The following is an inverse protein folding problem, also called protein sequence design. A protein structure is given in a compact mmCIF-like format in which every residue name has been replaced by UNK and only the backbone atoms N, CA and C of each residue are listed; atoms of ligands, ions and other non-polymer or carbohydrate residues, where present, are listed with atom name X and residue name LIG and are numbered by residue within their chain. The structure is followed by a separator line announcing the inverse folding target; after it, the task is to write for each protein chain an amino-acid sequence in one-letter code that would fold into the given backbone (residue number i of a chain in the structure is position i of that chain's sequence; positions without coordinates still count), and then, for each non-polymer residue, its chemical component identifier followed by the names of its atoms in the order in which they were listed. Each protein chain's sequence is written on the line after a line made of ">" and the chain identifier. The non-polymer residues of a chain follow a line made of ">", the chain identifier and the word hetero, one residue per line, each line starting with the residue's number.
data_IF_788035126480
#
_entry.id   IF_788035126480
#
_cell.length_a   1.000
_cell.length_b   1.000
_cell.length_c   1.000
_cell.angle_alpha   90.00
_cell.angle_beta   90.00
_cell.angle_gamma   90.00
#
_symmetry.space_group_name_H-M   'P 1'
#
loop_
_entity.id
_entity.type
_entity.pdbx_description
1 polymer ?
#
# COMPACT_ATOMS: atom_id res chain seq x y z
N UNK A 1 2.76 18.12 26.71
CA UNK A 1 3.05 16.78 26.70
C UNK A 1 2.30 16.95 25.37
N UNK A 2 3.32 16.13 24.23
CA UNK A 2 2.86 16.02 23.11
C UNK A 2 2.27 14.77 23.20
N UNK A 3 0.92 14.21 21.86
CA UNK A 3 0.29 13.49 22.16
C UNK A 3 1.39 12.35 21.58
N UNK A 4 2.08 11.77 22.17
CA UNK A 4 2.72 10.30 21.32
C UNK A 4 1.72 9.17 21.06
N UNK A 5 2.40 8.54 20.28
CA UNK A 5 1.45 7.19 19.50
C UNK A 5 2.01 6.25 20.82
N UNK A 6 1.66 5.53 21.80
CA UNK A 6 2.15 4.47 22.48
C UNK A 6 1.63 3.03 22.20
N UNK A 7 1.79 1.78 21.94
CA UNK A 7 1.07 0.35 21.81
C UNK A 7 0.20 0.67 23.31
N UNK A 8 -1.19 -0.08 22.66
CA UNK A 8 -1.90 -0.75 23.58
C UNK A 8 -1.81 -1.44 24.53
N UNK A 9 -0.96 -2.73 23.60
CA UNK A 9 -0.60 -3.85 24.96
C UNK A 9 0.96 -3.78 24.63
N UNK A 10 2.16 -2.96 25.31
CA UNK A 10 3.54 -3.58 25.54
C UNK A 10 3.65 -5.08 25.57
N UNK A 11 4.12 -5.33 24.22
CA UNK A 11 4.46 -6.77 23.96
C UNK A 11 6.41 -6.63 23.63
N UNK A 12 7.30 -7.29 24.06
CA UNK A 12 8.41 -7.60 24.02
C UNK A 12 8.70 -7.73 22.39
N UNK A 13 9.81 -7.78 21.61
CA UNK A 13 9.91 -8.32 20.07
C UNK A 13 9.90 -9.47 20.05
N UNK A 14 10.05 -10.49 20.92
CA UNK A 14 9.79 -12.11 20.49
C UNK A 14 8.30 -12.33 20.78
N UNK A 15 7.71 -11.76 22.23
CA UNK A 15 6.27 -12.07 22.05
C UNK A 15 5.60 -11.34 21.32
N UNK A 16 5.94 -10.50 20.32
CA UNK A 16 4.58 -9.59 19.89
C UNK A 16 4.93 -10.00 18.15
N UNK A 17 6.43 -11.10 17.63
CA UNK A 17 6.27 -11.73 16.66
C UNK A 17 5.41 -12.43 16.78
N UNK A 18 5.78 -13.60 18.22
CA UNK A 18 4.89 -14.70 18.54
C UNK A 18 3.51 -14.74 18.67
N UNK A 19 2.77 -13.46 19.18
CA UNK A 19 1.62 -12.90 18.88
C UNK A 19 0.85 -12.74 17.40
N UNK A 20 1.85 -11.78 16.79
CA UNK A 20 1.07 -11.83 15.01
C UNK A 20 1.64 -13.35 14.40
N UNK A 21 2.29 -13.99 14.93
CA UNK A 21 2.43 -15.45 14.21
C UNK A 21 0.87 -16.13 14.50
N UNK A 22 0.77 -16.26 16.02
CA UNK A 22 -0.72 -17.04 16.26
C UNK A 22 -2.13 -16.43 15.23
N UNK A 23 -1.82 -15.07 15.79
CA UNK A 23 -3.08 -14.39 15.02
C UNK A 23 -3.10 -14.76 13.33
N UNK A 24 -2.06 -14.59 12.47
CA UNK A 24 -2.10 -15.05 11.45
C UNK A 24 -2.31 -16.58 10.76
N UNK A 25 -2.28 -16.90 11.77
CA UNK A 25 -2.35 -18.73 12.29
C UNK A 25 -4.27 -19.00 12.17
N UNK A 26 -4.39 -18.02 13.06
CA UNK A 26 -6.07 -17.94 13.37
C UNK A 26 -6.45 -17.61 12.21
N UNK A 27 -6.19 -16.28 11.37
CA UNK A 27 -7.41 -15.82 10.57
C UNK A 27 -6.94 -16.46 8.77
N UNK A 28 -5.97 -17.13 8.86
CA UNK A 28 -5.22 -17.56 7.29
C UNK A 28 -4.85 -19.02 7.92
N UNK A 29 -5.98 -20.01 8.50
CA UNK A 29 -5.90 -20.92 8.68
C UNK A 29 -5.52 -22.33 7.38
N UNK A 30 -6.04 -21.91 6.23
CA UNK A 30 -5.76 -22.47 4.97
C UNK A 30 -3.94 -22.49 4.29
N UNK A 31 -3.76 -21.23 4.97
CA UNK A 31 -2.08 -21.36 5.03
C UNK A 31 -1.52 -22.07 6.11
N UNK A 32 -1.98 -22.76 7.13
CA UNK A 32 -0.88 -23.48 8.17
C UNK A 32 0.29 -24.38 7.76
N UNK A 33 -0.15 -24.80 6.33
CA UNK A 33 1.27 -25.76 6.45
C UNK A 33 2.30 -24.80 5.72
N UNK A 34 2.44 -23.68 5.11
CA UNK A 34 3.52 -23.19 5.12
C UNK A 34 4.09 -21.98 6.09
N UNK A 35 2.58 -21.86 7.17
CA UNK A 35 3.19 -21.28 8.32
C UNK A 35 3.95 -21.70 9.44
N UNK A 36 3.85 -22.79 9.59
CA UNK A 36 4.27 -23.94 10.53
C UNK A 36 5.59 -24.62 9.89
N UNK A 37 5.74 -24.33 8.88
CA UNK A 37 6.90 -25.16 8.00
C UNK A 37 8.54 -24.39 8.55
N UNK A 38 9.32 -24.69 9.05
CA UNK A 38 10.22 -24.39 9.16
C UNK A 38 11.18 -23.32 8.39
N UNK A 39 11.42 -21.89 8.86
CA UNK A 39 11.25 -21.00 7.66
C UNK A 39 12.29 -21.47 6.12
N UNK A 40 11.94 -21.16 5.67
CA UNK A 40 12.79 -21.09 4.28
C UNK A 40 13.00 -20.30 4.20
N UNK A 41 14.77 -21.13 4.18
CA UNK A 41 15.72 -19.80 4.29
C UNK A 41 16.06 -19.26 2.98
N UNK A 42 15.23 -19.57 1.51
CA UNK A 42 15.87 -19.59 0.30
C UNK A 42 14.61 -18.34 0.19
N UNK A 43 15.43 -16.98 -0.54
CA UNK A 43 14.66 -16.20 -0.66
C UNK A 43 14.09 -15.67 -1.76
N UNK A 44 14.21 -16.52 -2.92
CA UNK A 44 13.70 -16.73 -4.04
C UNK A 44 13.09 -17.98 -4.65
N UNK A 45 12.15 -18.38 -4.26
CA UNK A 45 11.91 -19.58 -4.83
C UNK A 45 11.69 -19.47 -6.39
N UNK A 46 12.34 -20.12 -7.14
CA UNK A 46 11.85 -20.67 -8.87
C UNK A 46 10.73 -21.54 -8.92
N UNK A 47 9.69 -21.61 -7.51
CA UNK A 47 8.74 -22.28 -7.53
C UNK A 47 7.77 -21.59 -8.37
N UNK A 48 7.09 -22.43 -9.60
CA UNK A 48 6.41 -21.86 -10.73
C UNK A 48 4.86 -21.50 -9.68
N UNK A 49 4.45 -22.03 -8.42
CA UNK A 49 3.45 -21.68 -7.95
C UNK A 49 3.48 -20.49 -6.89
N UNK A 50 4.92 -19.88 -6.62
CA UNK A 50 5.07 -19.13 -5.54
C UNK A 50 4.48 -17.21 -6.09
N UNK A 51 4.20 -17.20 -4.63
CA UNK A 51 3.45 -15.77 -4.50
C UNK A 51 3.99 -14.46 -5.01
N UNK A 52 3.27 -13.39 -5.65
CA UNK A 52 4.19 -12.34 -6.66
C UNK A 52 3.73 -11.31 -5.44
N UNK A 53 4.35 -10.34 -4.30
CA UNK A 53 4.06 -9.81 -3.60
C UNK A 53 4.13 -7.84 -4.15
N UNK A 54 3.64 -7.06 -4.34
CA UNK A 54 3.83 -5.94 -4.57
C UNK A 54 3.36 -4.98 -4.04
N UNK A 55 4.34 -4.01 -3.10
CA UNK A 55 4.24 -3.20 -1.98
C UNK A 55 4.33 -1.24 -2.54
N UNK A 56 3.50 -0.90 -2.68
CA UNK A 56 3.27 0.52 -2.47
C UNK A 56 3.14 1.26 -0.81
N UNK A 57 4.98 1.41 -0.82
CA UNK A 57 5.38 1.97 0.11
C UNK A 57 4.35 2.96 0.41
N UNK A 58 4.45 4.19 -0.05
CA UNK A 58 3.97 5.17 0.31
C UNK A 58 2.20 5.06 0.82
N UNK A 59 1.52 4.35 0.05
CA UNK A 59 -0.07 3.71 0.95
C UNK A 59 0.17 3.30 1.96
N UNK A 60 1.58 1.98 2.10
CA UNK A 60 1.29 1.55 3.35
C UNK A 60 1.76 2.47 4.69
N UNK A 61 2.74 3.09 4.51
CA UNK A 61 3.41 3.22 5.21
C UNK A 61 2.71 5.15 6.10
N UNK A 62 2.06 5.89 4.76
CA UNK A 62 1.72 6.62 5.09
C UNK A 62 0.23 6.47 5.76
N UNK A 63 -0.61 5.25 5.51
CA UNK A 63 -2.09 4.84 6.17
C UNK A 63 -1.44 4.12 7.44
N UNK A 64 -0.69 3.61 7.96
CA UNK A 64 -0.13 3.33 9.14
C UNK A 64 -0.15 4.46 10.36
N UNK A 65 0.16 5.43 9.33
CA UNK A 65 0.57 6.70 10.71
C UNK A 65 -1.08 7.19 10.80
N UNK A 66 -1.53 7.25 9.69
CA UNK A 66 -2.72 7.62 9.85
C UNK A 66 -3.64 7.15 10.77
N UNK A 67 -3.87 5.07 10.23
CA UNK A 67 -4.61 4.43 11.09
C UNK A 67 -4.36 4.79 12.91
N UNK A 68 -2.72 4.66 13.11
CA UNK A 68 -2.71 4.81 14.38
C UNK A 68 -3.41 5.81 15.13
N UNK A 69 -2.89 6.99 14.64
CA UNK A 69 -3.98 8.17 15.12
C UNK A 69 -5.15 7.89 15.11
N UNK A 70 -5.82 7.32 14.18
CA UNK A 70 -7.37 7.03 14.53
C UNK A 70 -7.41 6.13 15.37
N UNK A 71 -6.71 5.36 15.40
CA UNK A 71 -6.89 4.13 16.67
C UNK A 71 -6.49 4.52 18.15
N UNK A 72 -6.01 6.11 18.45
CA UNK A 72 -5.80 6.48 19.31
C UNK A 72 -6.52 7.66 19.44
N UNK A 73 -7.48 8.06 18.56
CA UNK A 73 -8.51 9.05 19.05
C UNK A 73 -7.69 10.76 18.92
N UNK A 74 -6.75 9.97 18.02
CA UNK A 74 -6.07 11.70 17.30
C UNK A 74 -6.07 12.29 16.28
N UNK A 75 -7.33 13.60 16.63
CA UNK A 75 -7.15 13.88 15.08
C UNK A 75 -6.28 14.33 13.82
N UNK A 76 -6.34 13.71 12.50
CA UNK A 76 -5.45 13.79 11.76
C UNK A 76 -4.17 14.65 11.57
N UNK A 77 -5.12 15.77 11.49
CA UNK A 77 -4.50 17.44 11.67
C UNK A 77 -3.34 17.43 12.90
N UNK A 78 -3.34 16.73 13.76
CA UNK A 78 -2.42 17.24 14.49
C UNK A 78 -1.17 16.51 14.43
N UNK A 79 -0.20 17.13 14.57
CA UNK A 79 1.55 16.43 14.26
C UNK A 79 1.75 15.53 15.48
N UNK A 80 1.87 14.29 15.18
CA UNK A 80 2.59 13.52 16.47
C UNK A 80 4.16 12.85 16.15
N UNK A 81 5.13 11.90 16.74
CA UNK A 81 6.08 12.07 16.54
C UNK A 81 6.20 10.87 15.57
N UNK A 82 6.65 10.43 14.18
CA UNK A 82 6.65 9.17 13.40
C UNK A 82 6.86 8.06 14.51
N UNK A 83 6.44 6.88 13.85
CA UNK A 83 6.48 5.70 14.72
C UNK A 83 6.74 5.04 13.21
N UNK A 84 7.82 3.67 13.56
CA UNK A 84 8.25 2.88 12.84
C UNK A 84 6.73 1.82 11.98
N UNK A 85 6.80 1.10 11.24
CA UNK A 85 5.73 0.49 10.32
C UNK A 85 7.41 -1.07 10.21
N UNK A 86 7.04 -2.43 11.61
CA UNK A 86 7.58 -3.15 11.27
C UNK A 86 7.35 -4.57 9.81
N UNK A 87 8.55 -3.67 9.43
CA UNK A 87 8.29 -4.44 7.63
C UNK A 87 8.83 -5.95 7.64
N UNK A 88 9.21 -6.43 8.64
CA UNK A 88 9.37 -8.23 8.60
C UNK A 88 8.11 -8.55 9.02
N UNK A 89 6.99 -7.98 9.95
CA UNK A 89 5.98 -8.37 10.13
C UNK A 89 4.91 -7.99 9.44
N UNK A 90 5.09 -7.15 8.30
CA UNK A 90 4.42 -6.60 7.60
C UNK A 90 4.68 -7.90 6.24
N UNK A 91 5.93 -8.36 6.59
CA UNK A 91 6.37 -9.44 5.23
C UNK A 91 5.60 -11.12 5.75
N UNK A 92 5.86 -11.00 6.81
CA UNK A 92 4.83 -11.91 7.54
C UNK A 92 3.67 -12.17 6.95
N UNK A 93 2.88 -11.40 7.03
CA UNK A 93 1.23 -11.40 6.96
C UNK A 93 0.96 -11.38 5.51
N UNK A 94 1.64 -10.93 4.64
CA UNK A 94 1.51 -10.78 3.31
C UNK A 94 2.08 -11.89 2.97
N UNK A 95 3.20 -12.69 2.71
CA UNK A 95 3.75 -13.93 2.76
C UNK A 95 3.18 -15.14 3.14
N UNK A 96 2.99 -15.12 4.37
CA UNK A 96 2.17 -15.93 5.26
C UNK A 96 3.20 -16.99 5.53
N UNK A 97 4.45 -17.37 4.94
CA UNK A 97 5.90 -18.27 4.66
C UNK A 97 5.14 -18.81 3.50
N UNK A 98 4.69 -18.37 2.71
CA UNK A 98 4.29 -19.30 1.46
C UNK A 98 5.59 -18.90 0.42
N UNK A 99 5.65 -19.62 -0.62
CA UNK A 99 6.82 -19.58 -1.39
C UNK A 99 6.46 -18.66 -2.21
N UNK A 100 7.64 -17.54 -2.12
CA UNK A 100 8.02 -16.14 -2.82
C UNK A 100 8.56 -16.52 -4.44
N UNK A 101 7.20 -16.48 -5.50
CA UNK A 101 8.34 -16.14 -6.56
C UNK A 101 8.98 -14.80 -7.37
N UNK A 102 8.02 -13.88 -6.53
CA UNK A 102 8.65 -12.68 -6.63
C UNK A 102 8.10 -11.22 -5.87
N UNK A 103 8.79 -10.66 -5.43
CA UNK A 103 9.00 -9.27 -4.56
C UNK A 103 9.06 -8.17 -4.75
N UNK A 104 8.50 -7.09 -4.56
CA UNK A 104 8.91 -6.13 -5.44
C UNK A 104 8.40 -4.77 -4.02
N UNK A 105 9.26 -3.82 -3.66
CA UNK A 105 8.84 -2.60 -2.97
C UNK A 105 8.77 -1.64 -3.89
N UNK A 106 8.07 -0.48 -4.11
CA UNK A 106 8.31 0.89 -4.65
C UNK A 106 8.18 1.94 -3.67
N UNK A 107 9.04 2.75 -3.82
CA UNK A 107 8.48 3.60 -2.90
C UNK A 107 9.44 5.53 -3.22
N UNK A 108 9.14 6.73 -3.03
CA UNK A 108 9.84 7.69 -2.58
C UNK A 108 10.72 8.06 -1.64
N UNK A 109 12.04 8.60 -1.61
CA UNK A 109 12.16 9.96 -0.89
C UNK A 109 11.36 9.82 0.31
N UNK A 110 11.73 10.66 1.43
CA UNK A 110 13.20 10.42 1.93
C UNK A 110 12.91 8.80 2.29
N UNK A 111 14.43 8.27 2.42
CA UNK A 111 14.93 6.93 2.75
C UNK A 111 14.01 6.58 4.15
N UNK A 112 13.51 5.06 4.15
CA UNK A 112 13.14 4.43 5.63
C UNK A 112 13.76 3.51 6.43
N UNK A 113 14.38 3.41 7.61
CA UNK A 113 14.96 2.11 7.85
C UNK A 113 14.12 0.78 7.13
N UNK A 114 12.61 0.36 7.24
CA UNK A 114 11.86 -0.16 6.74
C UNK A 114 12.10 -0.48 5.14
N UNK A 115 13.17 -0.03 4.18
CA UNK A 115 13.27 0.11 2.84
C UNK A 115 14.88 -0.95 3.24
N UNK A 116 15.47 -1.05 4.33
CA UNK A 116 17.17 -1.71 4.56
C UNK A 116 16.42 -3.13 5.04
N UNK A 117 15.26 -3.03 5.64
CA UNK A 117 14.42 -4.61 6.27
C UNK A 117 13.60 -5.11 5.01
N UNK A 118 13.08 -4.51 4.21
CA UNK A 118 12.69 -4.88 3.02
C UNK A 118 13.76 -5.15 1.69
N UNK A 119 14.87 -4.90 1.61
CA UNK A 119 15.95 -5.63 0.67
C UNK A 119 16.85 -6.38 1.66
N UNK A 120 16.54 -6.47 2.79
CA UNK A 120 17.07 -8.05 3.91
C UNK A 120 16.34 -9.10 3.76
N UNK A 121 15.42 -8.83 3.42
CA UNK A 121 14.06 -9.92 3.39
C UNK A 121 14.22 -10.38 2.05
N UNK A 122 14.80 -9.33 1.47
CA UNK A 122 14.89 -9.60 -0.49
C UNK A 122 14.45 -8.77 -1.26
N UNK A 123 13.09 -8.22 -0.90
CA UNK A 123 12.11 -7.33 -1.72
C UNK A 123 13.43 -6.53 -2.54
N UNK A 124 12.97 -6.43 -4.28
CA UNK A 124 13.49 -5.50 -4.92
C UNK A 124 13.05 -4.06 -4.80
N UNK A 125 13.59 -3.36 -4.18
CA UNK A 125 13.12 -2.18 -3.91
C UNK A 125 13.73 -1.29 -4.84
N UNK A 126 12.81 -0.66 -4.99
CA UNK A 126 12.64 1.01 -6.61
C UNK A 126 12.49 2.10 -5.63
N UNK A 127 13.49 2.63 -5.02
CA UNK A 127 13.11 4.13 -3.85
C UNK A 127 13.72 5.29 -5.21
N UNK A 128 12.58 5.85 -5.27
CA UNK A 128 12.23 7.16 -6.65
C UNK A 128 12.60 8.42 -5.46
N UNK A 129 13.25 9.35 -6.59
CA UNK A 129 13.42 10.76 -5.82
C UNK A 129 12.16 11.24 -6.70
N UNK A 130 12.00 11.93 -5.54
CA UNK A 130 10.65 13.05 -6.04
C UNK A 130 11.04 14.33 -7.01
N UNK A 131 9.74 14.70 -7.62
CA UNK A 131 9.88 15.79 -8.70
C UNK A 131 9.80 17.09 -8.13
N UNK A 132 9.91 18.16 -8.62
CA UNK A 132 9.30 19.43 -8.60
C UNK A 132 8.14 19.49 -9.79
N UNK A 133 7.23 19.47 -9.44
CA UNK A 133 6.34 19.83 -10.51
C UNK A 133 5.56 21.16 -10.14
N UNK A 134 4.62 21.67 -10.84
CA UNK A 134 3.36 22.42 -10.94
C UNK A 134 2.30 21.93 -11.22
N UNK A 135 1.32 21.71 -10.54
CA UNK A 135 0.21 20.54 -10.76
C UNK A 135 -0.85 21.35 -11.13
N UNK A 136 -1.71 21.55 -12.36
CA UNK A 136 -2.48 22.31 -12.80
C UNK A 136 -4.08 22.00 -12.24
N UNK A 137 -4.51 23.07 -11.58
CA UNK A 137 -5.36 23.23 -10.42
C UNK A 137 -6.60 22.33 -11.32
N UNK A 138 -7.22 21.61 -10.35
CA UNK A 138 -8.80 20.87 -10.47
C UNK A 138 -9.57 22.16 -10.43
N UNK A 139 -10.91 21.15 -12.18
CA UNK A 139 -11.73 23.00 -11.76
C UNK A 139 -12.61 22.93 -10.18
N UNK A 140 -12.62 22.01 -9.60
CA UNK A 140 -12.90 21.91 -8.48
C UNK A 140 -12.14 22.81 -7.37
N UNK A 141 -10.58 22.73 -7.67
CA UNK A 141 -9.62 23.43 -6.79
C UNK A 141 -9.98 25.03 -7.38
N UNK A 142 -10.30 25.32 -8.94
CA UNK A 142 -10.30 26.36 -9.61
C UNK A 142 -11.17 27.16 -9.23
N UNK A 143 -12.53 26.74 -8.82
CA UNK A 143 -13.55 26.90 -8.38
C UNK A 143 -14.02 27.30 -7.34
N UNK A 144 -12.91 27.13 -6.45
CA UNK A 144 -12.82 27.45 -4.66
C UNK A 144 -11.90 28.83 -4.58
N UNK A 145 -11.36 29.07 -5.68
CA UNK A 145 -9.83 29.78 -5.37
C UNK A 145 -10.68 31.03 -6.24
N UNK A 146 -11.68 30.73 -7.36
CA UNK A 146 -11.96 31.83 -7.56
C UNK A 146 -13.36 32.36 -6.79
N UNK A 147 -14.16 31.91 -5.60
CA UNK A 147 -14.73 32.02 -4.86
C UNK A 147 -14.02 32.85 -3.58
N UNK A 148 -13.00 32.29 -3.38
CA UNK A 148 -12.24 33.25 -2.44
C UNK A 148 -11.85 34.20 -2.94
N UNK A 149 -11.15 34.85 -4.18
CA UNK A 149 -11.06 36.03 -4.85
C UNK A 149 -11.55 36.71 -4.90
N UNK A 150 -13.61 36.50 -5.10
CA UNK A 150 -14.68 37.06 -5.36
C UNK A 150 -14.98 38.01 -3.91
N UNK A 151 -14.45 37.32 -2.85
CA UNK A 151 -15.08 38.21 -1.94
C UNK A 151 -14.65 39.35 -1.64
N UNK A 152 -13.84 39.85 -2.51
CA UNK A 152 -13.68 41.41 -2.91
C UNK A 152 -13.72 42.00 -4.37
N UNK A 153 -14.65 43.23 -4.46
CA UNK A 153 -15.15 43.58 -5.74
C UNK A 153 -14.51 43.64 -6.30
N UNK A 154 -14.28 43.12 -8.03
CA UNK A 154 -14.49 43.94 -8.94
C UNK A 154 -13.63 43.14 -10.42
N UNK A 155 -14.14 42.74 -11.49
CA UNK A 155 -13.64 42.80 -12.71
C UNK A 155 -13.54 40.90 -12.89
N UNK A 156 -14.43 40.65 -14.35
CA UNK A 156 -14.71 39.94 -14.85
C UNK A 156 -13.19 39.81 -15.97
N UNK A 157 -12.50 39.35 -15.52
CA UNK A 157 -11.28 38.67 -16.87
C UNK A 157 -11.29 37.39 -16.50
N UNK A 158 -12.23 36.48 -17.90
CA UNK A 158 -11.74 35.50 -17.95
C UNK A 158 -10.76 34.42 -18.60
N UNK A 159 -9.59 34.49 -17.56
CA UNK A 159 -8.37 33.62 -18.15
C UNK A 159 -8.39 32.50 -18.15
N UNK A 160 -8.73 32.46 -19.23
CA UNK A 160 -8.71 30.49 -19.65
C UNK A 160 -7.46 29.73 -19.81
N UNK A 161 -6.52 30.26 -19.15
CA UNK A 161 -5.06 29.73 -19.25
C UNK A 161 -5.36 29.07 -18.13
N UNK A 162 -4.54 27.46 -18.28
CA UNK A 162 -4.38 26.55 -16.71
C UNK A 162 -3.46 27.29 -15.76
N UNK A 163 -3.89 27.30 -14.67
CA UNK A 163 -4.19 28.01 -13.14
C UNK A 163 -3.38 27.27 -12.58
N UNK A 164 -2.22 26.84 -12.54
CA UNK A 164 -1.19 26.36 -11.95
C UNK A 164 -0.95 26.27 -10.37
N UNK A 165 -1.03 25.21 -9.60
CA UNK A 165 -0.56 25.60 -7.84
C UNK A 165 0.95 25.41 -8.01
N UNK A 166 1.46 26.17 -6.64
CA UNK A 166 2.70 25.96 -6.47
C UNK A 166 4.20 24.91 -6.49
N UNK A 167 4.76 25.26 -7.42
CA UNK A 167 5.36 24.00 -7.49
C UNK A 167 6.10 23.35 -5.84
N UNK A 168 5.66 21.84 -5.78
CA UNK A 168 6.10 21.15 -4.68
C UNK A 168 6.81 20.00 -5.38
N UNK A 169 7.52 19.30 -4.25
CA UNK A 169 8.33 17.98 -4.76
C UNK A 169 7.42 16.64 -4.41
N UNK A 170 6.78 16.42 -5.61
CA UNK A 170 5.46 15.50 -5.53
C UNK A 170 6.01 13.86 -6.39
N UNK A 171 5.77 12.71 -5.75
CA UNK A 171 6.18 11.56 -6.20
C UNK A 171 5.58 11.45 -7.70
N UNK A 172 6.83 10.91 -8.41
CA UNK A 172 6.24 10.56 -9.70
C UNK A 172 6.73 9.01 -10.62
N UNK A 173 5.62 8.60 -10.72
CA UNK A 173 6.39 7.08 -11.66
C UNK A 173 6.74 5.77 -10.62
N UNK A 174 6.05 6.14 -9.11
CA UNK A 174 5.72 5.14 -8.26
C UNK A 174 5.00 3.76 -8.38
N UNK A 175 3.49 4.51 -8.99
CA UNK A 175 2.41 3.56 -9.38
C UNK A 175 2.73 3.09 -11.20
N UNK A 176 3.51 3.37 -11.92
CA UNK A 176 4.29 2.89 -12.82
C UNK A 176 4.85 1.98 -12.99
N UNK A 177 5.90 1.54 -12.01
CA UNK A 177 7.17 0.42 -11.60
C UNK A 177 6.48 -0.54 -11.49
N UNK A 178 5.18 -0.26 -10.64
CA UNK A 178 4.38 -0.99 -9.31
C UNK A 178 3.78 -1.83 -11.01
N UNK A 179 2.55 -1.32 -11.56
CA UNK A 179 2.18 -1.76 -12.97
C UNK A 179 3.42 -2.61 -13.59
N UNK A 180 4.58 -1.97 -13.79
CA UNK A 180 5.20 -3.09 -14.61
C UNK A 180 5.74 -4.15 -14.52
N UNK A 181 6.04 -3.90 -13.24
CA UNK A 181 6.61 -5.34 -12.34
C UNK A 181 5.45 -6.15 -12.24
N UNK A 182 3.80 -5.69 -11.90
CA UNK A 182 2.83 -6.58 -11.76
C UNK A 182 2.72 -6.99 -13.76
N UNK A 183 3.00 -6.74 -14.63
CA UNK A 183 2.65 -7.10 -15.43
C UNK A 183 3.62 -8.21 -16.35
N UNK A 184 5.07 -7.49 -16.02
CA UNK A 184 6.15 -8.54 -15.97
C UNK A 184 5.45 -10.04 -15.47
N UNK A 185 4.94 -9.99 -13.99
CA UNK A 185 4.66 -11.57 -13.71
C UNK A 185 3.18 -12.10 -14.36
N UNK A 186 2.44 -10.97 -15.03
CA UNK A 186 1.29 -11.91 -15.43
C UNK A 186 1.63 -12.33 -16.78
N UNK A 187 2.92 -11.44 -17.81
CA UNK A 187 2.77 -12.03 -19.05
C UNK A 187 4.56 -13.70 -18.95
N UNK A 188 5.13 -13.10 -17.91
CA UNK A 188 6.20 -14.23 -18.03
C UNK A 188 6.08 -15.50 -16.91
N UNK A 189 5.11 -15.56 -16.03
CA UNK A 189 4.53 -16.58 -15.03
C UNK A 189 3.52 -17.61 -16.13
N UNK A 190 4.10 -18.99 -16.39
CA UNK A 190 3.25 -20.02 -17.35
C UNK A 190 1.92 -20.07 -16.32
N UNK A 191 2.19 -20.00 -15.31
CA UNK A 191 0.90 -20.80 -14.07
C UNK A 191 0.40 -19.91 -13.30
N UNK A 192 -0.65 -19.54 -13.91
CA UNK A 192 -1.26 -18.03 -12.58
C UNK A 192 -1.43 -18.52 -11.12
N UNK A 193 -1.12 -17.92 -10.14
CA UNK A 193 -0.34 -18.10 -8.85
C UNK A 193 -1.69 -17.31 -7.73
N UNK A 194 -0.79 -16.40 -6.64
CA UNK A 194 -1.37 -15.56 -6.26
C UNK A 194 -0.49 -13.96 -6.72
N UNK A 195 -1.40 -13.37 -6.58
CA UNK A 195 -0.43 -12.13 -6.38
C UNK A 195 -0.74 -11.15 -4.82
N UNK A 196 0.10 -10.70 -4.13
CA UNK A 196 -0.37 -9.73 -3.01
C UNK A 196 -0.29 -8.30 -3.34
N UNK A 197 -1.21 -7.77 -3.51
CA UNK A 197 -0.91 -6.21 -3.80
C UNK A 197 -0.78 -5.38 -2.76
N UNK A 198 -0.34 -4.63 -2.12
CA UNK A 198 -0.17 -3.89 -0.88
C UNK A 198 -0.60 -2.29 -1.01
N UNK A 199 -1.48 -2.19 -2.17
CA UNK A 199 -2.34 -0.68 -1.80
C UNK A 199 -3.33 -0.96 -1.39
N UNK A 200 -4.18 0.08 -0.85
CA UNK A 200 -5.93 0.83 -1.36
C UNK A 200 -6.14 1.43 -2.69
N UNK A 201 -5.25 1.82 -3.53
CA UNK A 201 -5.50 2.99 -4.45
C UNK A 201 -6.23 2.11 -5.26
N UNK A 202 -7.17 3.02 -6.13
CA UNK A 202 -7.83 2.53 -7.69
C UNK A 202 -7.99 3.47 -8.53
N UNK A 203 -7.15 4.97 -8.86
CA UNK A 203 -7.06 6.21 -8.94
C UNK A 203 -6.54 5.89 -10.46
N UNK A 204 -6.74 6.39 -11.55
CA UNK A 204 -5.90 6.76 -12.86
C UNK A 204 -4.35 7.05 -12.24
N UNK A 205 -3.50 6.33 -12.62
CA UNK A 205 -2.30 6.87 -12.41
C UNK A 205 -1.99 8.01 -14.01
N UNK A 206 -0.80 8.76 -13.68
CA UNK A 206 -0.02 9.80 -14.27
C UNK A 206 0.07 9.35 -15.46
N UNK A 207 0.68 7.91 -15.92
CA UNK A 207 0.65 7.12 -17.73
C UNK A 207 0.59 5.96 -17.83
N UNK A 208 -0.67 5.68 -16.68
CA UNK A 208 -1.51 4.22 -16.59
C UNK A 208 -2.38 4.27 -16.43
N UNK A 209 -3.71 3.12 -16.35
CA UNK A 209 -4.94 2.83 -16.43
C UNK A 209 -4.62 2.58 -14.55
N UNK A 210 -4.46 3.06 -13.48
CA UNK A 210 -4.14 2.54 -11.92
C UNK A 210 -3.96 0.74 -11.51
N UNK A 211 -4.04 0.86 -10.42
CA UNK A 211 -3.83 -0.57 -9.82
C UNK A 211 -5.29 -1.19 -10.07
N UNK A 212 -6.81 -0.56 -10.22
CA UNK A 212 -7.69 -1.46 -10.13
C UNK A 212 -7.73 -2.16 -11.57
N UNK A 213 -7.14 -1.65 -12.75
CA UNK A 213 -7.00 -2.23 -14.09
C UNK A 213 -6.16 -2.80 -14.13
N UNK A 214 -5.03 -3.24 -13.48
CA UNK A 214 -3.74 -4.33 -13.22
C UNK A 214 -4.28 -5.38 -12.74
N UNK A 215 -5.41 -5.12 -11.36
CA UNK A 215 -5.70 -6.23 -10.65
C UNK A 215 -6.75 -7.22 -11.75
N UNK A 216 -7.79 -6.22 -12.67
CA UNK A 216 -8.51 -7.14 -12.94
C UNK A 216 -7.58 -7.48 -14.22
N UNK A 217 -6.84 -7.16 -14.60
CA UNK A 217 -6.15 -7.84 -16.13
C UNK A 217 -5.44 -9.26 -15.10
N UNK A 218 -4.86 -8.89 -14.10
CA UNK A 218 -4.49 -10.36 -13.58
C UNK A 218 -5.59 -11.43 -13.12
N UNK A 219 -6.60 -10.87 -12.68
CA UNK A 219 -7.71 -11.62 -12.40
C UNK A 219 -8.28 -12.58 -13.82
N UNK A 220 -8.54 -11.56 -14.61
CA UNK A 220 -8.86 -12.25 -16.02
C UNK A 220 -7.82 -13.13 -16.73
N UNK A 221 -6.69 -13.32 -16.12
CA UNK A 221 -5.66 -14.06 -16.63
C UNK A 221 -6.11 -15.27 -15.65
N UNK A 222 -6.62 -15.53 -14.72
CA UNK A 222 -6.57 -16.70 -13.55
C UNK A 222 -5.97 -16.55 -11.99
N UNK A 223 -4.98 -15.14 -11.88
CA UNK A 223 -4.42 -15.04 -11.02
C UNK A 223 -5.39 -14.99 -9.51
N UNK A 224 -5.28 -15.01 -8.48
CA UNK A 224 -5.78 -14.85 -7.56
C UNK A 224 -5.48 -13.65 -7.07
N UNK A 225 -5.93 -12.18 -6.52
CA UNK A 225 -5.78 -11.23 -5.75
C UNK A 225 -6.05 -11.03 -4.53
N UNK A 226 -4.89 -10.98 -3.72
CA UNK A 226 -4.86 -10.30 -2.39
C UNK A 226 -4.75 -8.85 -2.42
N UNK A 227 -5.56 -8.18 -1.97
CA UNK A 227 -5.41 -7.06 -1.59
C UNK A 227 -5.12 -6.36 -0.35
N UNK A 228 -3.71 -5.79 0.26
CA UNK A 228 -3.59 -5.59 1.22
C UNK A 228 -3.32 -4.15 1.82
N UNK A 229 -4.11 -3.79 2.52
CA UNK A 229 -4.32 -2.48 3.38
C UNK A 229 -5.23 -2.00 4.10
N UNK A 230 -4.97 -0.67 4.36
CA UNK A 230 -5.73 0.11 5.57
C UNK A 230 -7.23 0.09 5.18
N UNK A 231 -7.79 -0.25 5.94
CA UNK A 231 -9.21 -0.11 5.70
C UNK A 231 -10.35 1.25 5.25
N UNK A 232 -9.36 1.91 5.43
CA UNK A 232 -9.80 3.71 5.18
C UNK A 232 -9.26 3.96 3.90
N UNK A 233 -8.11 3.39 3.73
CA UNK A 233 -7.52 3.98 2.13
C UNK A 233 -7.33 2.91 0.81
N UNK A 234 -8.64 1.76 1.37
CA UNK A 234 -9.14 1.20 0.10
C UNK A 234 -10.13 1.93 -0.52
N UNK A 235 -10.06 1.80 -1.80
CA UNK A 235 -11.17 2.49 -2.68
C UNK A 235 -11.98 1.75 -2.72
N UNK A 236 -13.01 2.53 -2.22
CA UNK A 236 -14.64 2.21 -2.90
C UNK A 236 -14.74 1.09 -3.74
N UNK A 237 -14.71 1.37 -4.98
CA UNK A 237 -14.08 0.33 -6.15
C UNK A 237 -14.03 -0.84 -5.96
N UNK A 238 -12.83 -1.29 -5.08
CA UNK A 238 -12.88 -2.69 -4.80
C UNK A 238 -14.07 -3.32 -4.07
N UNK A 239 -14.81 -2.05 -2.99
CA UNK A 239 -15.83 -2.98 -2.17
C UNK A 239 -17.44 -2.75 -3.00
N UNK A 240 -17.03 -2.53 -4.55
CA UNK A 240 -18.33 -2.59 -4.96
C UNK A 240 -19.19 -4.17 -4.82
N UNK A 241 -20.44 -4.03 -4.59
CA UNK A 241 -21.35 -5.52 -5.30
C UNK A 241 -20.92 -6.07 -6.74
N UNK A 242 -20.79 -5.48 -7.43
CA UNK A 242 -20.39 -6.10 -8.82
C UNK A 242 -19.07 -6.78 -8.98
N UNK A 243 -17.78 -5.70 -8.18
CA UNK A 243 -16.69 -6.07 -8.48
C UNK A 243 -16.25 -7.41 -7.67
N UNK A 244 -16.92 -7.35 -6.56
CA UNK A 244 -16.57 -8.74 -5.49
C UNK A 244 -17.44 -9.59 -5.59
N UNK A 245 -18.58 -9.83 -6.87
CA UNK A 245 -19.32 -11.13 -7.22
C UNK A 245 -18.82 -11.60 -8.23
N UNK A 246 -18.46 -10.32 -8.75
CA UNK A 246 -17.44 -10.86 -10.79
C UNK A 246 -15.92 -11.42 -10.32
N UNK A 247 -15.36 -11.28 -9.21
CA UNK A 247 -14.07 -12.17 -8.85
C UNK A 247 -14.21 -12.73 -7.78
N UNK A 248 -15.63 -13.35 -7.26
CA UNK A 248 -15.89 -14.27 -5.76
C UNK A 248 -14.75 -15.46 -6.13
N UNK A 249 -13.81 -15.62 -4.97
CA UNK A 249 -12.99 -16.93 -4.20
C UNK A 249 -11.88 -16.61 -5.14
N UNK A 250 -11.19 -15.84 -6.24
CA UNK A 250 -10.30 -15.25 -7.08
C UNK A 250 -9.77 -14.22 -6.25
N UNK A 251 -10.81 -12.97 -5.90
CA UNK A 251 -10.38 -11.41 -4.95
C UNK A 251 -10.53 -11.26 -3.76
N UNK A 252 -9.99 -11.15 -2.58
CA UNK A 252 -10.05 -10.95 -1.33
C UNK A 252 -8.93 -9.82 -0.88
N UNK A 253 -9.86 -8.82 0.17
CA UNK A 253 -9.38 -7.79 0.57
C UNK A 253 -8.97 -8.25 1.55
N UNK A 254 -7.83 -7.94 2.75
CA UNK A 254 -7.36 -7.86 3.70
C UNK A 254 -6.79 -6.41 4.45
N UNK A 255 -7.45 -6.01 5.43
CA UNK A 255 -7.50 -5.36 6.00
C UNK A 255 -6.39 -4.94 7.35
N UNK A 256 -5.68 -4.35 6.94
CA UNK A 256 -4.10 -3.97 8.05
C UNK A 256 -4.75 -3.73 9.56
N UNK A 257 -6.00 -2.41 9.24
CA UNK A 257 -6.32 -2.41 10.46
C UNK A 257 -6.58 -3.21 12.04
N UNK A 258 -6.84 -4.49 12.01
CA UNK A 258 -6.55 -5.52 13.31
C UNK A 258 -5.20 -5.77 13.64
N UNK A 259 -4.53 -5.64 12.47
CA UNK A 259 -2.82 -6.20 13.18
C UNK A 259 -2.27 -4.41 13.41
N UNK A 260 -2.51 -3.69 13.33
CA UNK A 260 -1.61 -2.37 13.64
C UNK A 260 -0.92 -2.29 14.68
N UNK A 261 -1.67 -2.76 15.52
CA UNK A 261 -0.73 -2.60 16.75
C UNK A 261 0.42 -3.84 16.98
N UNK A 262 0.57 -5.08 16.32
CA UNK A 262 1.46 -6.27 16.19
C UNK A 262 2.07 -5.50 14.74
N UNK A 263 1.99 -4.38 14.32
CA UNK A 263 3.12 -3.48 12.61
C UNK A 263 3.93 -2.78 13.60
N UNK A 264 3.40 -2.05 14.46
CA UNK A 264 4.04 -1.10 15.38
C UNK A 264 5.41 -1.38 15.62
N UNK A 265 6.18 -0.93 15.58
CA UNK A 265 8.11 -1.25 15.69
C UNK A 265 8.65 -0.27 16.72
N UNK A 266 8.72 -0.17 17.83
CA UNK A 266 9.15 0.95 18.73
C UNK A 266 10.78 0.37 19.45
#
# INVERSE_FOLDING_TARGET
>A
NRSAIQPKTVRSGEDRNWALLLKIIGDFYEDRASLVSPANSITHSNDPNGIHVFVDASNIFIGFHDQLKRARDIPQHVHVPKVDLSFDALALLMERRRPVAKRCLVGSKPHMAAFDVAQRVGYECNILDKVLKARELTERQKYFQEQEKNGGSGSETSNTGPVFAPEKYIEQGVDEIIHLKMMESIVDTETPSTMVLATGDAAQAEYSEGFLKMAERALKKGWKVELVSWSKNISLAYKKAAWQKKWDGRFRIIELDTYAEELLDM
#
